data_IF_973514037438
#
_entry.id   IF_973514037438
#
_cell.length_a   1.000
_cell.length_b   1.000
_cell.length_c   1.000
_cell.angle_alpha   90.00
_cell.angle_beta   90.00
_cell.angle_gamma   90.00
#
_symmetry.space_group_name_H-M   'P 1'
#
loop_
_entity.id
_entity.type
_entity.pdbx_description
1 polymer ?
#
# COMPACT_ATOMS: atom_id res chain seq x y z
N UNK A 1 40.03 29.55 -25.19
CA UNK A 1 37.94 29.05 -24.38
C UNK A 1 38.73 27.78 -24.17
N UNK A 2 38.52 27.35 -22.94
CA UNK A 2 37.86 26.37 -22.18
C UNK A 2 36.62 25.80 -22.18
N UNK A 3 36.30 24.95 -22.56
CA UNK A 3 34.86 24.21 -22.76
C UNK A 3 34.67 23.18 -21.56
N UNK A 4 33.93 23.39 -20.49
CA UNK A 4 33.83 22.59 -19.14
C UNK A 4 32.73 22.13 -19.62
N UNK A 5 33.05 20.64 -19.57
CA UNK A 5 32.19 19.62 -19.69
C UNK A 5 31.35 19.42 -18.45
N UNK A 6 30.03 19.95 -18.32
CA UNK A 6 29.14 19.35 -17.12
C UNK A 6 28.68 17.95 -17.36
N UNK A 7 29.57 17.61 -16.56
CA UNK A 7 29.03 16.20 -16.52
C UNK A 7 27.77 15.92 -15.76
N UNK A 8 26.30 15.92 -15.65
CA UNK A 8 25.03 15.74 -15.11
C UNK A 8 25.31 14.35 -14.56
N UNK A 9 25.69 14.24 -12.93
CA UNK A 9 25.26 12.80 -12.90
C UNK A 9 23.91 13.11 -12.46
N UNK A 10 23.21 12.02 -13.07
CA UNK A 10 21.77 11.43 -12.99
C UNK A 10 21.56 10.55 -11.73
N UNK A 11 21.31 10.76 -10.56
CA UNK A 11 21.38 10.13 -9.25
C UNK A 11 20.41 9.65 -9.62
N UNK A 12 20.20 7.97 -9.58
CA UNK A 12 19.23 6.62 -9.15
C UNK A 12 17.94 7.47 -8.15
N UNK A 13 16.91 7.49 -8.96
CA UNK A 13 15.79 7.33 -8.31
C UNK A 13 15.51 6.46 -7.69
N UNK A 14 15.77 6.01 -6.18
CA UNK A 14 15.64 4.97 -5.43
C UNK A 14 14.18 4.16 -5.30
N UNK A 15 13.99 3.39 -6.12
CA UNK A 15 12.42 2.77 -6.54
C UNK A 15 12.95 0.91 -5.87
N UNK A 16 11.83 0.42 -5.44
CA UNK A 16 11.49 -1.02 -5.02
C UNK A 16 10.43 -1.14 -5.68
N UNK A 17 10.34 -2.34 -6.41
CA UNK A 17 9.06 -3.42 -6.81
C UNK A 17 9.18 -4.46 -6.27
N UNK A 18 7.83 -5.19 -5.49
CA UNK A 18 7.83 -6.35 -5.30
C UNK A 18 6.70 -6.94 -5.72
N UNK A 19 6.75 -8.31 -6.31
CA UNK A 19 6.02 -8.94 -6.83
C UNK A 19 5.16 -10.23 -5.93
N UNK A 20 3.87 -10.43 -5.94
CA UNK A 20 3.38 -10.85 -4.62
C UNK A 20 2.50 -12.35 -5.36
N UNK A 21 2.48 -13.27 -5.09
CA UNK A 21 1.51 -14.07 -5.75
C UNK A 21 0.38 -14.59 -4.20
N UNK A 22 -0.79 -14.34 -5.23
CA UNK A 22 -2.34 -14.29 -4.18
C UNK A 22 -2.91 -15.85 -4.21
N UNK A 23 -2.88 -16.24 -3.23
CA UNK A 23 -3.45 -17.74 -2.62
C UNK A 23 -4.27 -17.48 -2.11
N UNK A 24 -4.89 -18.83 -2.73
CA UNK A 24 -6.67 -19.28 -2.03
C UNK A 24 -6.49 -19.88 -0.69
N UNK A 25 -7.19 -20.00 0.08
CA UNK A 25 -7.00 -20.90 1.43
C UNK A 25 -6.14 -22.13 0.86
N UNK A 26 -6.62 -23.16 0.07
CA UNK A 26 -6.14 -24.29 -0.55
C UNK A 26 -4.75 -24.42 -0.91
N UNK A 27 -4.31 -23.21 -0.90
CA UNK A 27 -2.93 -23.23 -1.47
C UNK A 27 -2.78 -22.59 -3.20
N UNK A 28 -3.91 -23.03 -4.17
CA UNK A 28 -4.14 -22.60 -5.16
C UNK A 28 -3.98 -20.81 -5.85
N UNK A 29 -3.68 -20.95 -6.45
CA UNK A 29 -2.90 -19.44 -6.97
C UNK A 29 -3.84 -18.91 -7.65
N UNK A 30 -4.45 -17.71 -6.71
CA UNK A 30 -5.38 -16.65 -7.47
C UNK A 30 -5.18 -16.03 -8.51
N UNK A 31 -3.52 -15.59 -8.47
CA UNK A 31 -3.49 -14.43 -9.20
C UNK A 31 -2.39 -13.70 -8.41
N UNK A 32 -1.70 -12.50 -8.97
CA UNK A 32 -0.48 -11.35 -8.72
C UNK A 32 -0.60 -10.48 -8.36
N UNK A 33 0.39 -9.90 -7.57
CA UNK A 33 0.06 -8.37 -7.40
C UNK A 33 1.41 -7.55 -7.11
N UNK A 34 1.63 -6.97 -8.08
CA UNK A 34 2.81 -5.46 -7.27
C UNK A 34 2.82 -4.57 -6.82
N UNK A 35 3.62 -4.27 -5.69
CA UNK A 35 3.78 -3.25 -5.33
C UNK A 35 5.03 -2.34 -5.63
N UNK A 36 4.96 -1.19 -5.81
CA UNK A 36 5.99 -0.07 -6.39
C UNK A 36 5.83 1.06 -5.63
N UNK A 37 7.06 1.45 -4.58
CA UNK A 37 7.40 2.62 -4.35
C UNK A 37 8.84 3.26 -5.06
N UNK A 38 8.69 4.46 -4.69
CA UNK A 38 10.04 4.96 -5.18
C UNK A 38 9.67 6.66 -4.29
N UNK A 39 10.80 6.94 -3.94
CA UNK A 39 11.61 8.38 -3.70
C UNK A 39 12.22 9.08 -4.63
N UNK A 40 12.01 10.78 -4.79
CA UNK A 40 12.59 11.44 -5.77
C UNK A 40 13.39 12.58 -4.83
N UNK A 41 14.65 12.99 -5.33
CA UNK A 41 15.39 13.64 -4.50
C UNK A 41 14.70 14.88 -3.51
N UNK A 42 13.45 15.71 -4.43
CA UNK A 42 12.96 16.71 -3.48
C UNK A 42 12.02 16.05 -2.02
N UNK A 43 11.77 14.70 -1.86
CA UNK A 43 11.42 14.04 -0.92
C UNK A 43 9.50 13.92 -1.23
N UNK A 44 9.38 13.68 -2.21
CA UNK A 44 8.09 13.30 -3.45
C UNK A 44 8.17 11.82 -3.24
N UNK A 45 7.39 11.18 -2.74
CA UNK A 45 7.00 9.59 -2.99
C UNK A 45 5.99 9.33 -4.18
N UNK A 46 6.04 8.31 -4.80
CA UNK A 46 5.57 7.72 -5.90
C UNK A 46 5.67 6.28 -5.48
N UNK A 47 3.80 5.63 -5.85
CA UNK A 47 3.59 4.51 -5.38
C UNK A 47 2.47 3.89 -6.15
N UNK A 48 2.68 2.85 -6.31
CA UNK A 48 2.04 1.69 -7.63
C UNK A 48 1.75 0.58 -6.72
N UNK A 49 0.30 -0.10 -7.19
CA UNK A 49 -0.07 -1.68 -6.78
C UNK A 49 -1.44 -1.69 -7.34
N UNK A 50 -0.64 -2.99 -8.60
CA UNK A 50 -1.46 -3.61 -9.26
C UNK A 50 -1.92 -4.87 -8.84
N UNK A 51 -3.40 -5.46 -9.21
CA UNK A 51 -3.53 -7.11 -8.50
C UNK A 51 -4.46 -7.15 -10.03
N UNK A 52 -4.09 -8.45 -10.08
CA UNK A 52 -4.58 -9.24 -11.41
C UNK A 52 -4.89 -10.40 -10.63
N UNK A 53 -6.71 -10.82 -9.84
CA UNK A 53 -6.97 -11.86 -9.38
C UNK A 53 -7.62 -12.34 -10.27
N UNK A 54 -8.00 -13.83 -10.38
CA UNK A 54 -9.65 -14.51 -10.74
C UNK A 54 -10.12 -15.57 -10.14
N UNK A 55 -11.31 -15.76 -9.67
CA UNK A 55 -11.52 -17.07 -9.32
C UNK A 55 -12.64 -17.39 -11.16
N UNK A 56 -13.14 -18.66 -10.94
CA UNK A 56 -14.07 -18.77 -12.10
C UNK A 56 -15.09 -18.03 -12.06
N UNK A 57 -15.22 -17.73 -13.45
CA UNK A 57 -16.14 -16.75 -14.00
C UNK A 57 -16.32 -14.91 -13.00
N UNK A 58 -14.96 -14.81 -12.61
CA UNK A 58 -14.79 -13.44 -12.11
C UNK A 58 -13.70 -13.21 -11.51
N UNK A 59 -13.56 -11.95 -12.44
CA UNK A 59 -12.07 -11.14 -12.92
C UNK A 59 -11.96 -10.04 -11.48
N UNK A 60 -10.93 -9.87 -10.92
CA UNK A 60 -10.52 -8.84 -10.02
C UNK A 60 -9.56 -8.21 -10.46
N UNK A 61 -9.18 -7.14 -11.25
CA UNK A 61 -8.29 -6.14 -11.31
C UNK A 61 -8.43 -4.67 -10.77
N UNK A 62 -7.53 -4.34 -9.97
CA UNK A 62 -7.00 -3.20 -9.23
C UNK A 62 -5.81 -2.29 -9.47
N UNK A 63 -6.06 -1.41 -9.76
CA UNK A 63 -5.34 0.07 -10.31
C UNK A 63 -5.06 0.81 -9.12
N UNK A 64 -3.91 0.82 -8.03
CA UNK A 64 -4.02 2.44 -7.69
C UNK A 64 -2.63 3.36 -7.97
N UNK A 65 -2.79 4.42 -7.69
CA UNK A 65 -1.44 4.92 -8.44
C UNK A 65 -1.72 5.95 -7.03
N UNK A 66 -0.64 6.22 -6.02
CA UNK A 66 -0.75 7.42 -4.73
C UNK A 66 0.59 8.26 -5.19
N UNK A 67 0.63 9.54 -4.74
CA UNK A 67 1.90 10.35 -4.72
C UNK A 67 1.82 10.80 -3.22
N UNK A 68 3.05 11.49 -2.17
CA UNK A 68 2.74 11.75 -1.28
C UNK A 68 4.36 12.49 -1.15
N UNK A 69 4.17 13.49 0.19
CA UNK A 69 5.20 14.10 -0.10
C UNK A 69 5.73 13.84 1.64
N UNK A 70 6.78 14.51 1.73
CA UNK A 70 7.64 15.17 3.11
C UNK A 70 7.92 13.78 3.84
N UNK A 71 8.61 14.12 4.70
CA UNK A 71 9.25 13.33 5.86
C UNK A 71 8.13 12.04 6.35
N UNK A 72 7.30 12.50 6.68
CA UNK A 72 5.72 12.08 7.62
C UNK A 72 5.09 11.08 6.21
N UNK A 73 5.26 11.50 5.35
CA UNK A 73 4.43 10.52 3.57
C UNK A 73 3.06 11.15 3.68
N UNK A 74 2.75 12.10 3.85
CA UNK A 74 1.83 12.30 3.42
C UNK A 74 1.04 12.80 2.37
N UNK A 75 -0.27 11.84 1.97
CA UNK A 75 -0.52 11.70 0.61
C UNK A 75 -1.05 13.27 0.57
N UNK A 76 -0.62 13.10 -1.35
CA UNK A 76 -1.05 14.31 -1.56
C UNK A 76 -2.27 14.25 -3.09
N UNK A 77 -2.40 12.51 -3.63
CA UNK A 77 -3.07 12.22 -4.69
C UNK A 77 -3.34 10.83 -4.51
N UNK A 78 -4.38 10.25 -4.69
CA UNK A 78 -4.83 9.06 -4.44
C UNK A 78 -5.51 8.24 -6.14
N UNK A 79 -5.09 7.81 -7.27
CA UNK A 79 -6.05 7.01 -8.69
C UNK A 79 -6.27 5.86 -8.00
N UNK A 80 -7.71 5.21 -8.24
CA UNK A 80 -8.11 4.23 -8.23
C UNK A 80 -8.66 3.52 -9.18
N UNK A 81 -8.65 2.30 -10.22
CA UNK A 81 -9.32 1.87 -11.53
C UNK A 81 -9.18 0.42 -10.47
N UNK A 82 -10.20 0.33 -10.73
CA UNK A 82 -10.95 -1.03 -9.86
C UNK A 82 -12.01 -2.05 -10.73
N UNK A 83 -11.82 -2.85 -11.23
CA UNK A 83 -12.94 -3.49 -11.85
C UNK A 83 -13.03 -5.29 -11.33
N UNK A 84 -13.95 -5.69 -11.36
CA UNK A 84 -14.33 -6.64 -10.17
C UNK A 84 -15.74 -7.36 -11.51
N UNK A 85 -15.56 -8.18 -12.16
CA UNK A 85 -16.07 -8.79 -13.11
C UNK A 85 -16.47 -7.81 -14.30
N UNK A 86 -17.61 -7.22 -14.27
CA UNK A 86 -17.76 -6.36 -15.80
C UNK A 86 -17.74 -5.21 -15.45
N UNK A 87 -17.63 -4.95 -13.69
CA UNK A 87 -17.78 -3.77 -13.19
C UNK A 87 -16.36 -2.77 -13.63
N UNK A 88 -16.94 -1.74 -13.43
CA UNK A 88 -15.47 -1.27 -13.75
C UNK A 88 -15.70 0.37 -13.06
N UNK A 89 -14.92 0.80 -12.10
CA UNK A 89 -15.33 2.29 -11.11
C UNK A 89 -13.46 3.01 -11.89
N UNK A 90 -13.67 4.18 -11.50
CA UNK A 90 -12.30 5.13 -11.92
C UNK A 90 -12.69 5.82 -10.42
N UNK A 91 -12.15 6.29 -9.87
CA UNK A 91 -12.18 7.22 -8.90
C UNK A 91 -10.37 7.68 -8.95
N UNK A 92 -10.42 9.42 -8.23
CA UNK A 92 -9.26 10.21 -7.86
C UNK A 92 -9.37 10.97 -6.48
N UNK A 93 -8.53 11.03 -5.84
CA UNK A 93 -8.53 11.51 -4.32
C UNK A 93 -7.64 12.27 -4.12
N UNK A 94 -7.75 13.90 -4.25
CA UNK A 94 -6.98 14.61 -3.88
C UNK A 94 -6.70 15.35 -2.63
N UNK A 95 -5.84 15.26 -1.97
CA UNK A 95 -5.80 15.96 -0.97
C UNK A 95 -5.25 17.31 -0.55
N UNK A 96 -5.90 17.88 -0.03
CA UNK A 96 -5.05 19.40 0.45
C UNK A 96 -4.86 19.45 2.23
N UNK A 97 -3.78 19.43 2.34
CA UNK A 97 -3.07 18.98 3.72
C UNK A 97 -2.92 20.21 4.49
N UNK A 98 -3.20 21.33 3.94
CA UNK A 98 -3.38 22.91 4.66
C UNK A 98 -4.46 23.09 5.01
N UNK A 99 -5.70 22.81 3.86
CA UNK A 99 -6.42 22.78 4.21
C UNK A 99 -7.60 21.82 5.12
N UNK A 100 -7.14 20.64 5.25
CA UNK A 100 -7.25 19.42 6.03
C UNK A 100 -8.96 18.66 5.13
N UNK A 101 -8.82 18.93 3.90
CA UNK A 101 -9.82 18.15 3.39
C UNK A 101 -9.30 17.26 1.98
N UNK A 102 -10.17 16.32 1.42
CA UNK A 102 -9.90 15.58 0.45
C UNK A 102 -11.03 15.73 -0.47
N UNK A 103 -10.73 15.95 -1.45
CA UNK A 103 -11.62 15.99 -2.92
C UNK A 103 -11.67 14.36 -3.60
N UNK A 104 -12.64 14.25 -3.39
CA UNK A 104 -12.78 12.81 -4.46
C UNK A 104 -13.62 13.20 -5.72
N UNK A 105 -12.98 12.84 -6.82
CA UNK A 105 -13.63 13.07 -8.23
C UNK A 105 -13.82 11.39 -8.32
N UNK A 106 -15.00 10.97 -8.70
CA UNK A 106 -15.55 9.69 -9.25
C UNK A 106 -15.61 9.45 -11.13
N UNK A 107 -15.39 9.38 -11.40
CA UNK A 107 -15.70 9.41 -13.05
C UNK A 107 -17.26 8.74 -13.44
N UNK A 108 -17.70 9.44 -14.73
CA UNK A 108 -19.10 9.19 -15.03
C UNK A 108 -19.76 7.91 -14.48
N UNK A 109 -20.45 7.53 -14.26
CA UNK A 109 -21.53 8.74 -14.08
C UNK A 109 -21.65 9.02 -12.53
N UNK A 110 -20.00 9.30 -11.84
CA UNK A 110 -19.90 9.23 -10.72
C UNK A 110 -20.09 11.09 -10.46
N UNK A 111 -19.22 11.84 -9.41
CA UNK A 111 -19.32 13.23 -9.29
C UNK A 111 -18.59 13.29 -8.38
N UNK A 112 -18.15 15.13 -7.41
CA UNK A 112 -17.48 15.15 -6.63
C UNK A 112 -17.83 14.97 -5.25
N UNK A 113 -16.68 15.26 -4.11
CA UNK A 113 -17.36 14.94 -2.89
C UNK A 113 -16.04 15.58 -2.36
N UNK A 114 -16.41 16.43 -0.74
CA UNK A 114 -15.73 16.93 -0.55
C UNK A 114 -15.57 16.43 0.81
N UNK A 115 -14.63 15.98 1.54
CA UNK A 115 -14.14 15.16 2.97
C UNK A 115 -13.34 16.36 4.00
N UNK A 116 -13.73 16.24 5.44
CA UNK A 116 -12.58 16.84 5.84
C UNK A 116 -11.79 15.48 6.51
N UNK A 117 -10.70 15.40 6.55
CA UNK A 117 -9.40 14.87 6.71
C UNK A 117 -8.54 15.13 7.95
N UNK A 118 -7.32 14.53 8.80
CA UNK A 118 -6.92 15.38 9.55
C UNK A 118 -5.57 15.40 9.41
N UNK A 119 -5.10 16.25 10.14
CA UNK A 119 -3.24 16.77 9.74
C UNK A 119 -2.55 15.03 9.08
N UNK A 120 -1.58 15.17 8.17
CA UNK A 120 -1.03 14.55 7.68
C UNK A 120 -1.86 13.63 6.69
N UNK A 121 -3.08 13.35 6.37
CA UNK A 121 -3.53 12.36 6.19
C UNK A 121 -3.21 11.54 4.65
N UNK A 122 -3.48 10.23 5.03
CA UNK A 122 -2.52 9.19 4.61
C UNK A 122 -3.59 7.96 3.72
N UNK A 123 -3.54 8.03 2.70
CA UNK A 123 -4.24 6.79 1.50
C UNK A 123 -3.11 5.41 1.93
N UNK A 124 -4.04 4.27 1.69
CA UNK A 124 -3.37 2.78 2.21
C UNK A 124 -1.60 2.45 1.56
N UNK A 125 -1.07 3.01 0.53
CA UNK A 125 0.11 3.23 0.03
C UNK A 125 1.26 4.01 0.76
N UNK A 126 0.43 4.96 0.75
CA UNK A 126 1.42 6.01 1.60
C UNK A 126 1.39 5.36 3.35
N UNK A 127 0.70 5.17 3.49
CA UNK A 127 0.20 4.81 4.94
C UNK A 127 1.32 3.13 5.36
N UNK A 128 1.40 2.27 4.37
CA UNK A 128 2.31 1.33 4.06
C UNK A 128 3.49 1.82 4.85
N UNK A 129 4.31 2.69 3.59
CA UNK A 129 5.32 3.11 3.50
C UNK A 129 5.71 3.90 4.76
N UNK A 130 4.76 4.40 5.60
CA UNK A 130 4.48 5.11 6.91
C UNK A 130 5.26 4.51 8.23
N UNK A 131 4.51 2.94 7.97
CA UNK A 131 3.93 2.07 8.98
C UNK A 131 6.25 1.22 8.42
N UNK A 132 6.14 1.39 7.61
CA UNK A 132 7.70 0.57 7.36
C UNK A 132 8.86 1.62 8.22
N UNK A 133 8.74 2.95 7.62
CA UNK A 133 9.56 3.74 8.38
C UNK A 133 9.64 3.66 9.79
N UNK A 134 8.62 3.75 10.45
CA UNK A 134 8.45 3.79 12.13
C UNK A 134 8.71 2.08 12.61
N UNK A 135 8.61 0.90 11.93
CA UNK A 135 9.18 -0.23 11.96
C UNK A 135 10.84 0.00 12.02
N UNK A 136 11.25 0.38 11.07
CA UNK A 136 12.86 0.70 10.46
C UNK A 136 13.34 1.25 12.44
N UNK A 137 12.77 2.10 12.73
CA UNK A 137 12.83 2.67 13.89
C UNK A 137 12.52 2.00 14.93
N UNK A 138 12.16 1.05 15.46
CA UNK A 138 11.92 0.00 16.34
C UNK A 138 10.14 0.65 16.44
N UNK A 139 9.46 1.08 15.84
CA UNK A 139 8.19 1.75 16.64
C UNK A 139 7.10 1.43 15.34
N UNK A 140 5.92 1.26 16.11
CA UNK A 140 4.79 0.83 15.31
C UNK A 140 4.65 2.14 15.07
N UNK A 141 3.28 2.37 13.66
CA UNK A 141 2.90 3.47 13.17
C UNK A 141 1.71 3.71 14.39
N UNK A 142 1.23 4.94 15.05
CA UNK A 142 0.33 5.00 15.66
C UNK A 142 -0.57 4.99 15.21
N UNK A 143 -1.99 4.68 15.68
CA UNK A 143 -3.58 4.51 15.44
C UNK A 143 -4.04 5.78 14.54
N UNK A 144 -4.71 5.47 13.05
CA UNK A 144 -5.05 6.21 12.58
C UNK A 144 -5.90 6.50 11.49
N UNK A 145 -6.76 7.43 10.78
CA UNK A 145 -7.45 7.19 9.48
C UNK A 145 -6.88 6.99 8.76
N UNK A 146 -6.99 6.40 7.95
CA UNK A 146 -6.30 6.16 6.23
C UNK A 146 -7.27 5.81 5.22
N UNK A 147 -7.02 6.48 4.12
CA UNK A 147 -7.95 6.32 2.87
C UNK A 147 -8.06 5.22 1.78
N UNK A 148 -8.83 4.85 1.65
CA UNK A 148 -9.22 3.69 1.13
C UNK A 148 -10.24 3.25 0.09
N UNK A 149 -10.97 4.30 -0.69
CA UNK A 149 -12.21 4.42 -1.08
C UNK A 149 -13.31 4.53 -0.17
N UNK A 150 -12.59 4.59 1.21
CA UNK A 150 -13.44 5.20 2.57
C UNK A 150 -12.46 5.47 3.31
N UNK A 151 -12.93 5.87 4.43
CA UNK A 151 -11.81 6.16 5.94
C UNK A 151 -11.99 4.74 6.46
N UNK A 152 -10.78 4.43 7.14
CA UNK A 152 -10.90 3.45 7.83
C UNK A 152 -9.65 3.52 8.89
N UNK A 153 -10.27 3.31 10.46
CA UNK A 153 -8.94 3.27 11.45
C UNK A 153 -8.43 2.32 11.60
N UNK A 154 -6.82 2.43 11.55
CA UNK A 154 -6.18 1.42 11.68
C UNK A 154 -5.41 1.33 12.74
N UNK A 155 -5.18 0.31 13.47
CA UNK A 155 -4.62 -0.42 14.41
C UNK A 155 -3.72 -0.81 14.07
N UNK A 156 -2.44 -1.04 14.42
CA UNK A 156 -1.16 -2.10 14.43
C UNK A 156 -0.28 -2.45 15.52
N UNK A 157 -0.50 -3.72 16.02
CA UNK A 157 -0.03 -4.59 17.25
C UNK A 157 1.42 -5.11 16.55
N UNK A 158 2.33 -5.08 17.63
CA UNK A 158 3.47 -6.47 17.19
C UNK A 158 2.95 -8.16 18.33
N UNK A 159 2.75 -9.15 16.93
CA UNK A 159 2.40 -9.84 17.59
C UNK A 159 3.15 -10.76 17.86
N UNK A 160 4.46 -11.12 17.74
CA UNK A 160 5.61 -11.69 17.60
C UNK A 160 6.64 -12.31 16.54
N UNK A 161 7.89 -12.50 16.85
CA UNK A 161 8.44 -12.85 15.22
C UNK A 161 8.36 -14.31 15.20
N UNK A 162 8.42 -14.50 13.51
CA UNK A 162 8.41 -16.10 12.93
C UNK A 162 9.60 -16.22 12.05
N UNK A 163 9.74 -17.31 11.06
CA UNK A 163 10.73 -17.31 10.08
C UNK A 163 9.66 -17.93 9.23
N UNK A 164 9.96 -17.26 8.22
CA UNK A 164 9.27 -17.52 6.86
C UNK A 164 9.86 -18.17 5.67
N UNK A 165 9.57 -18.88 4.89
CA UNK A 165 10.47 -19.08 3.28
C UNK A 165 9.87 -17.90 2.01
N UNK A 166 10.63 -17.04 1.95
CA UNK A 166 11.16 -16.32 0.74
C UNK A 166 11.36 -16.93 0.05
N UNK A 167 10.87 -16.31 -1.72
CA UNK A 167 11.77 -17.06 -2.54
C UNK A 167 12.83 -18.16 -2.20
N UNK A 168 12.16 -19.05 -1.62
CA UNK A 168 13.21 -20.50 -0.65
C UNK A 168 14.10 -20.30 -0.02
N UNK A 169 14.31 -19.25 0.42
CA UNK A 169 15.54 -19.46 1.36
C UNK A 169 14.37 -18.64 2.93
N UNK A 170 14.55 -18.95 4.23
CA UNK A 170 14.39 -18.78 5.36
C UNK A 170 14.67 -17.25 6.02
N UNK A 171 13.43 -16.58 6.23
CA UNK A 171 13.69 -15.12 6.49
C UNK A 171 12.82 -14.77 7.72
N UNK A 172 14.00 -13.95 8.97
CA UNK A 172 13.53 -13.32 10.36
C UNK A 172 12.35 -12.26 9.40
N UNK A 173 11.44 -12.36 10.50
CA UNK A 173 9.87 -11.63 10.16
C UNK A 173 9.30 -11.06 11.70
N UNK A 174 9.23 -9.75 11.30
CA UNK A 174 8.24 -9.55 12.21
C UNK A 174 6.54 -9.68 12.38
N UNK A 175 5.89 -10.27 13.18
CA UNK A 175 4.36 -10.07 12.66
C UNK A 175 3.57 -8.96 13.43
N UNK A 176 2.90 -8.49 12.25
CA UNK A 176 2.20 -7.32 12.80
C UNK A 176 0.90 -7.43 12.42
N UNK A 177 -0.08 -7.22 13.99
CA UNK A 177 -1.71 -7.49 12.97
C UNK A 177 -2.00 -6.09 13.09
N UNK A 178 -2.80 -5.81 11.54
CA UNK A 178 -3.13 -4.26 11.76
C UNK A 178 -4.88 -4.67 11.40
N UNK A 179 -5.44 -4.45 12.44
CA UNK A 179 -6.73 -4.01 12.39
C UNK A 179 -7.11 -3.08 11.67
N UNK A 180 -8.31 -3.08 10.90
CA UNK A 180 -8.77 -2.08 9.62
C UNK A 180 -9.84 -2.16 10.15
N UNK A 181 -10.44 -1.22 10.70
CA UNK A 181 -11.64 -0.75 11.75
C UNK A 181 -12.63 0.50 10.36
N UNK A 182 -13.79 0.00 9.62
CA UNK A 182 -14.75 0.87 8.86
C UNK A 182 -15.88 1.26 9.55
N UNK A 183 -16.49 1.74 8.41
CA UNK A 183 -18.10 2.24 9.06
C UNK A 183 -19.19 1.05 9.41
N UNK A 184 -18.54 -0.19 8.47
CA UNK A 184 -19.94 -1.14 8.67
C UNK A 184 -19.14 -2.52 8.97
N UNK A 185 -17.67 -2.71 8.73
CA UNK A 185 -17.13 -3.83 9.52
C UNK A 185 -15.30 -3.32 9.87
N UNK A 186 -15.10 -4.58 10.70
CA UNK A 186 -13.94 -4.43 10.85
C UNK A 186 -13.29 -5.93 10.34
N UNK A 187 -12.07 -5.98 10.21
CA UNK A 187 -11.00 -7.28 9.56
C UNK A 187 -9.43 -6.65 10.03
N UNK A 188 -9.17 -8.07 10.94
CA UNK A 188 -8.08 -7.69 11.33
C UNK A 188 -6.73 -9.04 10.20
N UNK A 189 -5.92 -8.41 9.56
CA UNK A 189 -4.77 -8.99 8.74
C UNK A 189 -3.56 -8.84 9.34
N UNK A 190 -2.92 -10.01 9.04
CA UNK A 190 -1.43 -10.14 9.54
C UNK A 190 -0.68 -9.45 8.35
N UNK A 191 0.44 -9.23 8.47
CA UNK A 191 1.47 -8.34 7.49
C UNK A 191 2.97 -8.86 8.75
N UNK A 192 3.62 -10.03 7.82
CA UNK A 192 4.76 -10.37 8.42
C UNK A 192 6.03 -9.50 7.49
N UNK A 193 6.87 -8.41 8.04
CA UNK A 193 7.90 -7.72 7.73
C UNK A 193 9.38 -7.98 8.27
N UNK A 194 10.01 -8.14 6.67
CA UNK A 194 11.48 -8.51 7.38
C UNK A 194 12.11 -7.54 8.35
N UNK A 195 13.03 -8.26 8.97
CA UNK A 195 13.85 -7.76 10.06
C UNK A 195 14.98 -6.71 9.65
N UNK A 196 15.05 -6.80 8.25
CA UNK A 196 15.94 -5.50 7.85
C UNK A 196 15.30 -4.50 7.71
N UNK A 197 16.39 -3.39 7.24
CA UNK A 197 16.24 -2.09 7.40
C UNK A 197 14.81 -1.35 6.38
N UNK A 198 14.69 -2.15 5.58
CA UNK A 198 14.20 -2.31 4.26
C UNK A 198 12.45 -2.30 4.94
N UNK A 199 12.41 -3.31 5.84
CA UNK A 199 10.96 -3.87 6.25
C UNK A 199 10.03 -4.01 5.31
N UNK A 200 10.20 -4.92 4.47
CA UNK A 200 9.71 -5.13 3.79
C UNK A 200 8.65 -6.17 3.73
N UNK A 201 6.95 -6.16 3.31
CA UNK A 201 6.49 -7.24 3.62
C UNK A 201 6.26 -7.93 2.68
N UNK A 202 6.79 -9.43 3.36
CA UNK A 202 6.91 -10.41 2.82
C UNK A 202 5.95 -11.44 2.58
N UNK A 203 4.96 -11.50 3.62
CA UNK A 203 3.81 -12.43 3.83
C UNK A 203 2.70 -11.46 4.02
N UNK A 204 1.45 -11.64 3.51
CA UNK A 204 0.04 -10.83 4.17
C UNK A 204 -1.16 -12.34 4.36
N UNK A 205 -1.46 -12.01 5.42
CA UNK A 205 -2.77 -13.30 5.69
C UNK A 205 -3.49 -12.53 5.94
N UNK A 206 -4.70 -12.44 5.00
CA UNK A 206 -6.42 -12.06 5.07
C UNK A 206 -7.24 -13.12 5.49
N UNK A 207 -7.43 -13.25 6.84
CA UNK A 207 -8.47 -13.66 7.20
C UNK A 207 -10.01 -13.80 6.52
N UNK A 208 -10.87 -14.30 5.55
CA UNK A 208 -11.87 -14.28 5.37
C UNK A 208 -13.06 -15.52 5.70
N UNK A 209 -14.28 -15.44 5.70
CA UNK A 209 -15.16 -16.31 5.64
C UNK A 209 -14.96 -17.54 5.25
N UNK A 210 -14.25 -17.47 3.92
CA UNK A 210 -14.04 -18.57 3.27
C UNK A 210 -12.44 -19.11 3.60
N UNK A 211 -12.11 -19.09 4.50
CA UNK A 211 -10.74 -19.28 5.51
C UNK A 211 -9.72 -17.85 5.09
N UNK A 212 -8.50 -18.50 5.18
CA UNK A 212 -7.19 -17.00 5.27
C UNK A 212 -6.55 -17.38 3.80
N UNK A 213 -6.42 -16.19 2.84
CA UNK A 213 -5.78 -15.83 1.68
C UNK A 213 -4.66 -15.28 2.18
N UNK A 214 -4.00 -15.89 1.31
CA UNK A 214 -2.24 -15.01 1.59
C UNK A 214 -1.48 -14.20 0.35
N UNK A 215 -1.26 -13.20 0.42
CA UNK A 215 -0.31 -13.00 -0.40
C UNK A 215 1.01 -12.95 -0.28
N UNK A 216 2.01 -14.04 -0.59
CA UNK A 216 3.10 -14.03 -0.50
C UNK A 216 4.51 -13.49 -1.41
N UNK A 217 5.26 -12.59 -1.33
CA UNK A 217 6.44 -12.29 -2.14
C UNK A 217 7.12 -13.37 -2.58
N UNK A 218 7.49 -13.19 -3.98
CA UNK A 218 8.53 -14.23 -4.41
C UNK A 218 9.58 -13.45 -5.31
N UNK A 219 9.67 -11.78 -5.56
CA UNK A 219 10.87 -11.34 -6.00
C UNK A 219 10.54 -10.00 -5.45
#
# INVERSE_FOLDING_TARGET
>A
MKFGLFLTLLLPVSGETLHYVINWPSGLSLGEATLESGKTENESWHFGFDLDASIPGFAIRDKYKSTASGAEVCSTELTKTVQRGTRKSEETDTFDQKAHSLTRQTKAPGGKSDYSVQDCARDALAFLQFARKKLEGGQLAPQQPVVLGGTYDIRLEFSGSETVKSNGKPVQADRIQATIKGPASEITVQVLFSKDAARTPILVRIPLSLGTFTAELTH
#
